data_IF_006795091601
#
_entry.id   IF_006795091601
#
_cell.length_a   1.000
_cell.length_b   1.000
_cell.length_c   1.000
_cell.angle_alpha   90.00
_cell.angle_beta   90.00
_cell.angle_gamma   90.00
#
_symmetry.space_group_name_H-M   'P 1'
#
loop_
_entity.id
_entity.type
_entity.pdbx_description
1 polymer ?
#
# COMPACT_ATOMS: atom_id res chain seq x y z
N UNK A 1 -4.78 -29.49 29.39
CA UNK A 1 -4.85 -29.83 27.49
C UNK A 1 -6.46 -29.93 27.26
N UNK A 2 -7.11 -30.22 27.84
CA UNK A 2 -8.31 -30.48 26.98
C UNK A 2 -9.10 -29.13 25.91
N UNK A 3 -8.82 -28.09 26.93
CA UNK A 3 -9.23 -26.43 26.45
C UNK A 3 -8.61 -26.50 25.11
N UNK A 4 -7.32 -26.46 25.38
CA UNK A 4 -6.25 -26.02 24.25
C UNK A 4 -6.26 -27.38 22.97
N UNK A 5 -6.58 -28.52 22.91
CA UNK A 5 -6.84 -29.06 22.27
C UNK A 5 -8.38 -28.95 21.20
N UNK A 6 -9.33 -28.80 21.96
CA UNK A 6 -10.68 -27.85 21.39
C UNK A 6 -10.23 -26.63 20.82
N UNK A 7 -9.48 -25.79 21.45
CA UNK A 7 -9.10 -24.40 20.65
C UNK A 7 -8.19 -24.34 19.82
N UNK A 8 -7.59 -25.53 19.55
CA UNK A 8 -6.01 -25.43 18.48
C UNK A 8 -4.91 -24.13 18.96
N UNK A 9 -5.01 -24.28 20.45
CA UNK A 9 -4.26 -22.93 21.18
C UNK A 9 -3.41 -23.88 21.56
N UNK A 10 -1.84 -23.15 21.46
CA UNK A 10 -0.49 -23.54 22.31
C UNK A 10 -0.61 -23.92 23.65
N UNK A 11 -0.40 -24.95 24.11
CA UNK A 11 -0.35 -25.50 25.82
C UNK A 11 1.89 -25.14 25.88
N UNK A 12 1.80 -24.72 26.94
CA UNK A 12 3.07 -24.06 27.46
C UNK A 12 3.43 -24.04 28.69
N UNK A 13 3.17 -25.42 29.57
CA UNK A 13 3.16 -25.67 31.00
C UNK A 13 4.50 -25.01 31.62
N UNK A 14 5.49 -25.48 30.85
CA UNK A 14 7.40 -25.02 31.41
C UNK A 14 7.79 -23.51 31.05
N UNK A 15 6.09 -22.40 30.48
CA UNK A 15 6.94 -21.43 30.38
C UNK A 15 7.94 -20.90 29.54
N UNK A 16 8.28 -21.72 28.44
CA UNK A 16 9.43 -21.92 27.65
C UNK A 16 9.21 -20.84 26.41
N UNK A 17 10.36 -20.00 25.81
CA UNK A 17 10.24 -18.92 24.89
C UNK A 17 10.54 -20.03 23.52
N UNK A 18 8.70 -20.21 23.18
CA UNK A 18 8.74 -20.85 21.83
C UNK A 18 8.52 -19.75 20.45
N UNK A 19 8.64 -18.39 20.83
CA UNK A 19 8.95 -17.25 19.98
C UNK A 19 7.32 -17.61 19.47
N UNK A 20 6.20 -17.65 20.10
CA UNK A 20 4.82 -17.41 19.72
C UNK A 20 4.48 -16.32 19.43
N UNK A 21 4.86 -14.96 19.98
CA UNK A 21 4.66 -13.82 20.51
C UNK A 21 4.92 -13.32 18.76
N UNK A 22 6.33 -13.59 18.34
CA UNK A 22 6.42 -12.77 17.23
C UNK A 22 5.53 -13.75 15.92
N UNK A 23 5.55 -14.87 16.10
CA UNK A 23 4.26 -15.16 15.11
C UNK A 23 3.10 -14.82 15.18
N UNK A 24 2.29 -14.49 16.09
CA UNK A 24 0.88 -13.73 16.35
C UNK A 24 0.90 -12.26 16.20
N UNK A 25 2.13 -11.58 15.92
CA UNK A 25 1.92 -10.34 15.65
C UNK A 25 2.03 -10.22 14.54
N UNK A 26 0.57 -9.39 14.06
CA UNK A 26 -0.24 -8.71 13.14
C UNK A 26 1.25 -8.34 11.87
N UNK A 27 1.06 -8.83 10.62
CA UNK A 27 2.01 -8.01 9.97
C UNK A 27 1.45 -6.89 9.32
N UNK A 28 2.40 -5.61 9.59
CA UNK A 28 2.57 -4.21 8.91
C UNK A 28 2.83 -3.55 7.64
N UNK A 29 3.06 -4.44 6.59
CA UNK A 29 3.59 -4.20 5.49
C UNK A 29 2.38 -3.65 5.10
N UNK A 30 1.36 -4.04 4.76
CA UNK A 30 -0.14 -3.27 3.57
C UNK A 30 -0.23 -1.97 4.18
N UNK A 31 -0.28 -2.17 5.18
CA UNK A 31 -0.22 -0.19 5.90
C UNK A 31 0.89 0.56 5.83
N UNK A 32 1.95 -0.32 5.85
CA UNK A 32 3.68 0.66 5.43
C UNK A 32 3.33 1.34 4.04
N UNK A 33 3.36 0.25 3.23
CA UNK A 33 3.46 -0.12 1.74
C UNK A 33 2.13 1.27 1.29
N UNK A 34 1.51 1.77 1.99
CA UNK A 34 0.25 2.23 1.31
C UNK A 34 0.45 3.79 2.24
N UNK A 35 1.35 4.04 2.63
CA UNK A 35 1.87 5.25 3.24
C UNK A 35 1.58 6.26 2.48
N UNK A 36 2.17 6.28 1.43
CA UNK A 36 1.85 7.50 0.06
C UNK A 36 0.43 7.12 -0.61
N UNK A 37 -0.60 7.78 -1.36
CA UNK A 37 -1.59 7.74 -2.15
C UNK A 37 -1.03 6.65 -3.32
N UNK A 38 -1.66 5.76 -3.90
CA UNK A 38 -1.45 5.28 -4.73
C UNK A 38 -1.47 6.22 -6.23
N UNK A 39 -0.64 5.94 -6.98
CA UNK A 39 -0.88 7.09 -8.28
C UNK A 39 -2.36 7.65 -8.94
N UNK A 40 -2.99 8.67 -8.53
CA UNK A 40 -3.89 8.69 -9.21
C UNK A 40 -3.91 9.06 -10.52
N UNK A 41 -5.40 9.24 -11.45
CA UNK A 41 -4.86 9.90 -12.56
C UNK A 41 -4.12 10.98 -13.22
N UNK A 42 -3.93 10.79 -13.77
CA UNK A 42 -3.07 11.97 -14.62
C UNK A 42 -3.81 12.35 -16.19
N UNK A 43 -2.96 14.00 -16.11
CA UNK A 43 -4.06 14.25 -17.92
C UNK A 43 -3.68 13.63 -18.81
N UNK A 44 -2.41 12.94 -18.84
CA UNK A 44 -2.16 11.64 -19.64
C UNK A 44 -2.94 10.83 -19.71
N UNK A 45 -3.30 10.33 -18.92
CA UNK A 45 -4.67 8.80 -18.77
C UNK A 45 -6.09 9.70 -19.51
N UNK A 46 -6.34 10.79 -18.65
CA UNK A 46 -7.89 12.02 -19.09
C UNK A 46 -7.60 11.90 -20.93
N UNK A 47 -6.38 12.63 -21.95
CA UNK A 47 -6.05 12.65 -22.88
C UNK A 47 -6.43 10.95 -23.57
N UNK A 48 -5.76 9.86 -23.09
CA UNK A 48 -6.21 8.69 -23.86
C UNK A 48 -7.85 8.03 -23.22
N UNK A 49 -7.76 8.35 -22.60
CA UNK A 49 -9.72 7.66 -22.40
C UNK A 49 -10.55 8.84 -23.33
N UNK A 50 -10.28 10.30 -23.25
CA UNK A 50 -11.10 11.55 -24.48
C UNK A 50 -10.50 11.94 -25.87
N UNK A 51 -9.63 10.63 -26.23
CA UNK A 51 -9.00 11.47 -27.89
C UNK A 51 -9.68 12.66 -28.49
N UNK A 52 -11.39 12.68 -28.33
CA UNK A 52 -12.21 13.65 -28.70
C UNK A 52 -11.98 15.01 -27.91
N UNK A 53 -11.54 15.15 -26.89
CA UNK A 53 -11.43 16.09 -25.67
C UNK A 53 -10.15 16.70 -25.89
N UNK A 54 -9.68 18.30 -26.22
CA UNK A 54 -8.45 18.90 -26.42
C UNK A 54 -8.57 19.22 -25.12
N UNK A 55 -7.00 18.64 -24.51
CA UNK A 55 -7.10 18.91 -22.67
C UNK A 55 -5.78 19.66 -22.91
N UNK A 56 -5.45 20.14 -21.84
CA UNK A 56 -4.08 21.07 -22.01
C UNK A 56 -3.48 20.74 -20.75
N UNK A 57 -2.27 20.66 -20.52
CA UNK A 57 -1.73 20.59 -19.05
C UNK A 57 -0.29 21.84 -18.78
N UNK A 58 -1.17 22.79 -18.30
CA UNK A 58 -0.52 23.97 -18.56
C UNK A 58 0.92 24.20 -17.62
N UNK A 59 0.75 23.22 -16.53
CA UNK A 59 2.01 23.20 -15.52
C UNK A 59 3.52 22.35 -16.83
N UNK A 60 2.81 21.79 -17.52
CA UNK A 60 4.03 20.77 -18.24
C UNK A 60 4.25 22.24 -19.29
N UNK A 61 3.63 22.85 -20.03
CA UNK A 61 3.44 23.80 -21.09
C UNK A 61 4.41 24.95 -20.74
N UNK A 62 3.76 25.36 -19.04
CA UNK A 62 4.89 26.38 -18.26
C UNK A 62 6.16 26.14 -18.21
N UNK A 63 6.34 24.66 -18.15
CA UNK A 63 7.92 24.02 -17.51
C UNK A 63 8.68 23.93 -19.22
N UNK A 64 8.16 24.00 -20.36
CA UNK A 64 8.37 23.40 -21.68
C UNK A 64 8.83 25.10 -22.17
N UNK A 65 8.23 25.96 -22.02
CA UNK A 65 8.52 27.42 -22.06
C UNK A 65 9.41 27.90 -21.46
N UNK A 66 9.53 28.02 -20.03
CA UNK A 66 10.88 28.03 -19.48
C UNK A 66 12.24 27.59 -19.41
N UNK A 67 11.63 26.07 -20.12
CA UNK A 67 13.42 25.49 -20.50
C UNK A 67 13.76 26.21 -22.37
N UNK A 68 13.05 26.62 -22.91
CA UNK A 68 13.02 27.56 -24.43
C UNK A 68 13.88 28.49 -24.69
N UNK A 69 13.44 29.58 -23.11
CA UNK A 69 13.65 31.17 -22.95
C UNK A 69 15.07 30.73 -22.38
#
# INVERSE_FOLDING_TARGET
>A
MARCRIFSTTYNPEGLRTGSKILRQRLRGPTLAAYYPRRAVTIRDLRKAFPDCVTWDDKEEDRLESIQM
#
